data_IF_092607177278
#
_entry.id   IF_092607177278
#
_cell.length_a   1.000
_cell.length_b   1.000
_cell.length_c   1.000
_cell.angle_alpha   90.00
_cell.angle_beta   90.00
_cell.angle_gamma   90.00
#
_symmetry.space_group_name_H-M   'P 1'
#
loop_
_entity.id
_entity.type
_entity.pdbx_description
1 polymer ?
#
# COMPACT_ATOMS: atom_id res chain seq x y z
N UNK A 1 -18.88 11.60 20.79
CA UNK A 1 -19.02 9.90 20.93
C UNK A 1 -19.78 9.80 18.98
N UNK A 2 -19.91 10.11 18.52
CA UNK A 2 -20.59 9.97 16.87
C UNK A 2 -19.42 9.47 15.60
N UNK A 3 -18.25 10.48 16.31
CA UNK A 3 -17.36 10.52 15.21
C UNK A 3 -16.25 9.17 15.63
N UNK A 4 -16.49 9.15 16.75
CA UNK A 4 -15.36 7.74 16.62
C UNK A 4 -16.30 6.26 16.49
N UNK A 5 -16.99 6.50 16.24
CA UNK A 5 -18.65 5.56 15.77
C UNK A 5 -18.13 5.20 14.23
N UNK A 6 -18.29 6.17 13.18
CA UNK A 6 -18.31 6.42 11.75
C UNK A 6 -17.15 5.78 11.46
N UNK A 7 -16.01 6.48 12.27
CA UNK A 7 -14.80 6.25 12.15
C UNK A 7 -13.96 4.74 12.45
N UNK A 8 -14.64 4.16 13.03
CA UNK A 8 -14.64 2.45 12.96
C UNK A 8 -14.98 1.92 12.72
N UNK A 9 -16.13 2.10 11.73
CA UNK A 9 -16.74 1.30 10.49
C UNK A 9 -16.26 1.58 9.64
N UNK A 10 -15.34 2.81 9.38
CA UNK A 10 -14.77 2.99 8.37
C UNK A 10 -13.37 1.84 8.39
N UNK A 11 -12.66 1.64 8.96
CA UNK A 11 -12.06 1.04 9.61
C UNK A 11 -11.65 -0.61 9.45
N UNK A 12 -13.20 -0.80 10.19
CA UNK A 12 -13.78 -2.32 9.64
C UNK A 12 -13.94 -2.37 8.14
N UNK A 13 -14.43 -1.26 7.48
CA UNK A 13 -14.90 -1.50 6.24
C UNK A 13 -13.69 -1.85 5.13
N UNK A 14 -12.55 -0.81 5.56
CA UNK A 14 -11.30 -1.12 4.78
C UNK A 14 -10.62 -2.52 5.28
N UNK A 15 -10.56 -3.01 6.72
CA UNK A 15 -10.10 -4.26 7.06
C UNK A 15 -10.70 -5.63 6.09
N UNK A 16 -11.99 -5.38 6.33
CA UNK A 16 -12.69 -6.41 5.11
C UNK A 16 -12.38 -6.34 3.92
N UNK A 17 -12.55 -5.47 3.37
CA UNK A 17 -12.26 -4.75 1.59
C UNK A 17 -10.54 -5.59 1.49
N UNK A 18 -9.19 -5.67 1.92
CA UNK A 18 -8.24 -5.79 2.17
C UNK A 18 -8.34 -7.69 2.39
N UNK A 19 -8.97 -8.06 3.08
CA UNK A 19 -9.20 -9.71 3.96
C UNK A 19 -10.21 -10.21 2.08
N UNK A 20 -11.17 -9.46 1.47
CA UNK A 20 -11.63 -10.33 0.09
C UNK A 20 -10.51 -9.59 -1.17
N UNK A 21 -9.34 -9.29 -0.68
CA UNK A 21 -8.53 -9.96 -1.74
C UNK A 21 -7.98 -11.44 -1.86
N UNK A 22 -8.76 -12.20 -2.53
CA UNK A 22 -8.39 -13.18 -2.80
C UNK A 22 -7.70 -13.22 -4.36
N UNK A 23 -6.58 -13.96 -4.90
CA UNK A 23 -6.08 -14.06 -5.80
C UNK A 23 -7.27 -14.88 -6.89
N UNK A 24 -7.92 -14.45 -7.48
CA UNK A 24 -8.77 -15.22 -8.08
C UNK A 24 -8.24 -15.79 -9.49
N UNK A 25 -8.03 -17.04 -8.93
CA UNK A 25 -7.13 -18.48 -9.88
C UNK A 25 -8.47 -18.46 -10.87
N UNK A 26 -8.14 -18.19 -11.56
CA UNK A 26 -9.18 -18.26 -13.17
C UNK A 26 -9.19 -19.25 -13.50
N UNK A 27 -10.45 -20.18 -12.89
CA UNK A 27 -10.90 -21.47 -13.34
C UNK A 27 -11.23 -21.75 -15.00
N UNK A 28 -10.03 -23.06 -15.26
CA UNK A 28 -9.78 -22.78 -17.38
C UNK A 28 -11.35 -23.90 -17.42
N UNK A 29 -12.50 -23.07 -17.49
CA UNK A 29 -13.34 -23.81 -18.17
C UNK A 29 -14.72 -22.73 -18.88
N UNK A 30 -14.25 -22.07 -19.76
CA UNK A 30 -15.15 -21.50 -21.08
C UNK A 30 -14.76 -21.46 -22.07
N UNK A 31 -15.71 -22.35 -22.69
CA UNK A 31 -16.14 -22.52 -24.11
C UNK A 31 -16.83 -21.32 -24.70
N UNK A 32 -16.04 -20.08 -24.92
CA UNK A 32 -16.40 -18.84 -25.61
C UNK A 32 -16.57 -18.92 -27.15
N UNK A 33 -17.65 -19.21 -27.30
CA UNK A 33 -18.75 -18.95 -28.49
C UNK A 33 -18.06 -17.87 -28.67
N UNK A 34 -17.12 -16.84 -29.14
CA UNK A 34 -16.97 -15.44 -29.92
C UNK A 34 -17.62 -15.28 -30.95
N UNK A 35 -18.38 -14.57 -31.40
CA UNK A 35 -18.86 -13.86 -32.35
C UNK A 35 -17.84 -13.04 -32.90
N UNK A 36 -17.20 -13.70 -34.15
CA UNK A 36 -16.09 -12.56 -34.77
C UNK A 36 -16.69 -11.26 -34.69
N UNK A 37 -16.55 -10.07 -34.92
CA UNK A 37 -17.29 -8.71 -35.42
C UNK A 37 -16.45 -8.51 -37.00
N UNK A 38 -17.52 -8.97 -37.81
CA UNK A 38 -16.94 -8.75 -39.04
C UNK A 38 -17.78 -7.37 -39.77
N UNK A 39 -16.89 -6.30 -40.45
CA UNK A 39 -17.59 -4.90 -41.26
C UNK A 39 -17.16 -5.49 -43.00
N UNK A 40 -18.49 -5.52 -43.55
CA UNK A 40 -18.22 -5.79 -44.82
C UNK A 40 -18.15 -4.47 -45.76
N UNK A 41 -17.43 -5.02 -46.80
CA UNK A 41 -16.77 -3.65 -47.88
C UNK A 41 -17.98 -2.76 -47.99
N UNK A 42 -19.29 -2.82 -48.01
CA UNK A 42 -20.26 -2.09 -48.58
C UNK A 42 -20.67 -1.06 -47.21
N UNK A 43 -20.02 -1.55 -45.39
CA UNK A 43 -20.79 -1.00 -44.63
C UNK A 43 -19.47 0.53 -44.06
N UNK A 44 -20.42 1.44 -43.66
CA UNK A 44 -19.82 2.22 -43.46
C UNK A 44 -20.12 2.97 -41.72
N UNK A 45 -18.88 2.61 -40.94
CA UNK A 45 -19.27 2.88 -39.76
C UNK A 45 -18.48 4.01 -38.86
N UNK A 46 -18.89 4.69 -37.96
CA UNK A 46 -18.16 5.81 -36.88
C UNK A 46 -17.14 5.16 -36.54
N UNK A 47 -17.59 4.12 -35.50
CA UNK A 47 -16.67 3.87 -34.64
C UNK A 47 -16.99 2.47 -34.52
N UNK A 48 -15.80 1.58 -34.16
CA UNK A 48 -15.73 0.06 -33.77
C UNK A 48 -15.08 -0.13 -32.77
N UNK A 49 -15.78 -0.45 -31.59
CA UNK A 49 -15.14 -1.49 -30.38
C UNK A 49 -15.42 -2.55 -30.25
N UNK A 50 -14.57 -3.48 -30.08
CA UNK A 50 -14.26 -4.90 -30.20
C UNK A 50 -13.73 -5.17 -28.63
N UNK A 51 -14.86 -6.20 -28.02
CA UNK A 51 -13.92 -6.27 -26.44
C UNK A 51 -14.27 -7.97 -26.73
N UNK A 52 -13.18 -8.73 -25.92
CA UNK A 52 -12.97 -9.90 -25.91
C UNK A 52 -12.97 -10.63 -26.83
N UNK A 53 -13.02 -10.57 -28.34
CA UNK A 53 -13.03 -11.01 -29.91
C UNK A 53 -12.63 -10.47 -30.62
N UNK A 54 -12.54 -11.16 -32.01
CA UNK A 54 -11.90 -10.37 -33.01
C UNK A 54 -12.63 -9.55 -33.69
N UNK A 55 -11.97 -8.57 -34.09
CA UNK A 55 -12.69 -7.97 -35.54
C UNK A 55 -11.80 -8.17 -36.77
N UNK A 56 -12.92 -8.10 -38.09
CA UNK A 56 -12.35 -7.81 -39.46
C UNK A 56 -13.07 -6.72 -40.21
N UNK A 57 -12.15 -5.99 -40.30
CA UNK A 57 -12.58 -4.67 -41.09
C UNK A 57 -12.56 -4.94 -42.50
N UNK A 58 -13.65 -4.60 -43.58
CA UNK A 58 -13.21 -4.71 -45.05
C UNK A 58 -13.70 -3.50 -45.69
N UNK A 59 -14.86 -2.13 -44.73
CA UNK A 59 -15.47 -1.20 -45.01
C UNK A 59 -14.84 0.02 -44.46
N UNK A 60 -15.31 0.96 -44.30
CA UNK A 60 -14.79 2.18 -44.17
C UNK A 60 -15.00 2.75 -42.40
N UNK A 61 -14.18 3.07 -41.56
CA UNK A 61 -14.44 3.10 -40.56
C UNK A 61 -13.87 4.94 -40.30
N UNK A 62 -15.12 6.06 -39.64
CA UNK A 62 -14.62 7.25 -39.81
C UNK A 62 -13.92 7.81 -38.37
N UNK A 63 -14.29 7.26 -37.52
CA UNK A 63 -13.56 7.68 -36.17
C UNK A 63 -12.65 7.13 -35.66
N UNK A 64 -12.87 5.53 -35.55
CA UNK A 64 -11.71 5.01 -34.51
C UNK A 64 -12.10 3.63 -34.57
N UNK A 65 -10.89 2.56 -34.39
CA UNK A 65 -10.78 1.20 -33.75
C UNK A 65 -9.70 0.96 -33.08
N UNK A 66 -11.08 0.41 -31.94
CA UNK A 66 -10.95 -0.39 -30.64
C UNK A 66 -10.89 -1.73 -30.33
N UNK A 67 -9.85 -2.60 -30.25
CA UNK A 67 -10.31 -3.76 -30.29
C UNK A 67 -9.42 -4.31 -29.03
N UNK A 68 -10.28 -5.00 -27.75
CA UNK A 68 -9.67 -5.01 -26.86
C UNK A 68 -9.73 -6.45 -26.37
N UNK A 69 -8.47 -7.38 -26.46
CA UNK A 69 -8.48 -8.97 -25.65
C UNK A 69 -9.01 -9.25 -27.17
N UNK A 70 -8.46 -9.10 -28.18
CA UNK A 70 -8.70 -9.38 -29.55
C UNK A 70 -8.06 -9.30 -30.79
N UNK A 71 -7.77 -10.38 -32.13
CA UNK A 71 -7.06 -9.73 -33.13
C UNK A 71 -8.08 -9.06 -34.07
N UNK A 72 -6.81 -8.01 -34.68
CA UNK A 72 -7.79 -7.50 -35.45
C UNK A 72 -7.40 -7.44 -37.43
N UNK A 73 -7.81 -8.08 -37.51
CA UNK A 73 -7.55 -7.78 -39.53
C UNK A 73 -8.17 -7.11 -40.43
N UNK A 74 -7.14 -6.14 -40.80
CA UNK A 74 -7.39 -4.99 -41.72
C UNK A 74 -7.24 -5.88 -43.46
N UNK A 75 -8.69 -5.86 -43.83
CA UNK A 75 -8.33 -6.32 -45.26
C UNK A 75 -8.22 -5.27 -46.00
N UNK A 76 -7.88 -5.83 -47.64
CA UNK A 76 -7.15 -4.70 -48.76
C UNK A 76 -8.27 -3.42 -49.11
N UNK A 77 -9.66 -4.15 -48.76
CA UNK A 77 -10.62 -3.35 -49.16
C UNK A 77 -10.66 -2.13 -48.20
N UNK A 78 -10.55 -2.14 -46.57
CA UNK A 78 -10.63 -1.12 -45.53
C UNK A 78 -9.83 0.17 -45.68
N UNK A 79 -10.74 0.84 -45.25
CA UNK A 79 -10.59 2.29 -45.77
C UNK A 79 -10.71 3.08 -44.31
N UNK A 80 -10.10 2.97 -43.53
CA UNK A 80 -10.03 3.73 -41.94
C UNK A 80 -9.43 4.72 -41.66
N UNK A 81 -10.20 6.23 -41.90
CA UNK A 81 -9.55 7.47 -41.66
C UNK A 81 -9.22 7.88 -40.26
N UNK A 82 -9.53 7.23 -39.17
CA UNK A 82 -9.09 7.50 -37.61
C UNK A 82 -8.11 6.62 -37.11
N UNK A 83 -7.65 6.84 -35.77
CA UNK A 83 -6.77 5.82 -35.00
C UNK A 83 -7.16 4.34 -34.74
N UNK A 84 -6.20 3.42 -35.09
CA UNK A 84 -6.30 1.96 -34.51
C UNK A 84 -5.32 1.60 -33.35
N UNK A 85 -6.60 1.49 -32.30
CA UNK A 85 -5.72 1.04 -30.99
C UNK A 85 -5.89 -0.39 -30.69
N UNK A 86 -5.08 -1.77 -30.34
CA UNK A 86 -5.44 -2.47 -30.43
C UNK A 86 -4.49 -3.44 -29.29
N UNK A 87 -5.23 -3.54 -27.89
CA UNK A 87 -4.65 -4.15 -26.46
C UNK A 87 -5.01 -5.49 -26.66
N UNK A 88 -3.52 -6.25 -26.09
CA UNK A 88 -3.87 -7.52 -25.86
C UNK A 88 -4.18 -8.61 -27.35
N UNK A 89 -3.76 -8.30 -28.10
CA UNK A 89 -4.01 -8.86 -29.56
C UNK A 89 -2.92 -8.41 -30.66
N UNK A 90 -2.97 -8.70 -31.68
CA UNK A 90 -2.29 -8.85 -33.33
C UNK A 90 -3.45 -8.23 -33.81
N UNK A 91 -2.58 -7.02 -34.83
CA UNK A 91 -2.59 -6.55 -36.00
C UNK A 91 -2.78 -6.78 -37.27
N UNK A 92 -3.13 -8.14 -38.29
CA UNK A 92 -2.52 -8.23 -39.16
C UNK A 92 -3.64 -7.16 -40.50
N UNK A 93 -2.31 -6.46 -41.03
CA UNK A 93 -2.45 -5.29 -42.21
C UNK A 93 -2.48 -6.06 -43.91
N UNK A 94 -3.32 -6.24 -44.74
CA UNK A 94 -3.31 -6.73 -46.07
C UNK A 94 -2.77 -5.71 -47.04
N UNK A 95 -1.73 -6.27 -47.91
CA UNK A 95 -1.13 -5.20 -48.83
C UNK A 95 -2.20 -4.79 -49.61
N UNK A 96 -2.67 -3.16 -49.62
CA UNK A 96 -3.83 -2.29 -49.77
C UNK A 96 -5.22 -1.62 -48.98
N UNK A 97 -4.68 -2.47 -48.23
CA UNK A 97 -5.79 -1.87 -46.85
C UNK A 97 -5.31 -0.01 -46.23
N UNK A 98 -6.09 1.03 -46.34
CA UNK A 98 -5.73 2.06 -46.29
C UNK A 98 -5.92 2.82 -44.64
N UNK A 99 -4.56 3.12 -44.10
CA UNK A 99 -4.99 3.49 -42.44
C UNK A 99 -4.39 5.05 -42.70
N UNK A 100 -5.22 5.88 -42.44
CA UNK A 100 -4.89 7.60 -42.30
C UNK A 100 -3.98 7.86 -40.93
N UNK A 101 -4.09 7.12 -39.65
CA UNK A 101 -4.06 7.67 -38.65
C UNK A 101 -2.87 6.59 -38.41
N UNK A 102 -2.40 6.72 -36.76
CA UNK A 102 -1.32 5.99 -36.56
C UNK A 102 -1.82 4.67 -36.20
N UNK A 103 -1.25 3.65 -36.12
CA UNK A 103 -1.84 2.27 -35.46
C UNK A 103 -0.97 2.03 -34.03
N UNK A 104 -1.63 1.88 -33.54
CA UNK A 104 -1.27 1.22 -31.70
C UNK A 104 -1.55 0.27 -31.29
N UNK A 105 -0.38 -0.59 -31.09
CA UNK A 105 -0.37 -2.01 -31.20
C UNK A 105 0.24 -2.11 -29.43
N UNK A 106 -0.82 -2.94 -28.30
CA UNK A 106 -0.21 -2.82 -26.83
C UNK A 106 -0.49 -4.53 -27.04
N UNK A 107 0.82 -4.90 -27.40
CA UNK A 107 0.55 -6.77 -27.54
C UNK A 107 0.76 -7.26 -25.98
N UNK A 108 -0.22 -7.52 -25.28
CA UNK A 108 -0.22 -8.03 -23.85
C UNK A 108 0.53 -9.46 -24.05
N UNK A 109 0.90 -10.17 -25.45
CA UNK A 109 1.57 -11.76 -25.49
C UNK A 109 3.36 -11.29 -25.97
N UNK A 110 3.54 -10.36 -25.67
CA UNK A 110 5.07 -9.83 -25.90
C UNK A 110 6.04 -9.55 -24.69
N UNK A 111 6.59 -11.21 -24.64
CA UNK A 111 7.33 -11.47 -23.18
C UNK A 111 8.02 -10.01 -22.48
N UNK A 112 8.66 -9.19 -23.24
CA UNK A 112 9.57 -8.08 -22.98
C UNK A 112 8.24 -6.60 -22.12
N UNK A 113 7.51 -6.08 -23.14
CA UNK A 113 6.62 -5.44 -22.98
C UNK A 113 5.81 -5.78 -21.37
N UNK A 114 5.16 -7.06 -21.72
CA UNK A 114 4.60 -7.72 -20.63
C UNK A 114 5.55 -7.13 -19.37
N UNK A 115 6.67 -7.84 -19.08
CA UNK A 115 7.81 -7.82 -18.08
C UNK A 115 7.89 -5.94 -17.73
N UNK A 116 7.82 -5.05 -18.45
CA UNK A 116 7.85 -4.06 -18.20
C UNK A 116 6.38 -3.28 -17.87
N UNK A 117 5.88 -3.46 -18.36
CA UNK A 117 3.92 -3.11 -17.55
C UNK A 117 3.68 -3.92 -15.66
N UNK A 118 4.65 -4.92 -16.21
CA UNK A 118 4.29 -6.11 -14.76
C UNK A 118 5.08 -5.33 -14.13
N UNK A 119 6.07 -4.99 -14.10
CA UNK A 119 7.35 -4.19 -13.28
C UNK A 119 7.09 -2.57 -13.19
N UNK A 120 6.59 -2.27 -13.93
CA UNK A 120 5.82 -1.02 -13.71
C UNK A 120 4.43 -1.21 -12.97
N UNK A 121 3.34 -1.73 -12.69
CA UNK A 121 2.31 -2.26 -12.14
C UNK A 121 2.57 -2.08 -10.97
N UNK A 122 3.51 -3.85 -10.97
CA UNK A 122 4.25 -3.73 -9.40
C UNK A 122 4.93 -2.75 -9.00
N UNK A 123 5.94 -1.98 -9.24
CA UNK A 123 6.51 -0.73 -8.57
C UNK A 123 5.03 0.37 -8.52
N UNK A 124 4.36 0.57 -8.90
CA UNK A 124 3.18 1.58 -8.74
C UNK A 124 2.30 1.19 -7.34
N UNK A 125 2.20 -0.62 -7.65
CA UNK A 125 1.47 -1.17 -6.37
C UNK A 125 2.06 -1.12 -5.16
N UNK A 126 3.85 -0.87 -5.09
CA UNK A 126 4.77 -0.89 -4.54
C UNK A 126 4.27 0.63 -3.40
N UNK A 127 4.66 1.52 -4.46
CA UNK A 127 4.37 2.97 -3.94
C UNK A 127 2.88 3.09 -3.25
N UNK A 128 1.80 2.79 -4.05
CA UNK A 128 0.84 3.01 -3.67
C UNK A 128 0.37 2.06 -1.97
N UNK A 129 0.76 1.26 -1.90
CA UNK A 129 1.09 0.66 -0.70
C UNK A 129 1.64 1.18 0.23
N UNK A 130 2.84 1.76 -0.24
CA UNK A 130 3.49 2.03 0.95
C UNK A 130 3.20 3.05 1.24
N UNK A 131 2.38 4.17 0.51
CA UNK A 131 1.67 5.14 0.95
C UNK A 131 0.12 5.16 1.61
N UNK A 132 -0.10 3.93 1.80
CA UNK A 132 -1.54 3.87 2.65
C UNK A 132 -1.00 3.12 3.87
N UNK A 133 0.03 2.32 3.89
CA UNK A 133 0.90 1.99 5.14
C UNK A 133 1.33 3.18 5.77
N UNK A 134 1.75 4.11 5.08
CA UNK A 134 2.26 5.19 5.49
C UNK A 134 1.14 6.32 6.06
N UNK A 135 0.49 6.38 5.53
CA UNK A 135 -1.25 7.26 5.91
C UNK A 135 -1.99 6.23 7.34
N UNK A 136 -1.42 5.16 6.93
CA UNK A 136 -2.66 4.59 8.23
C UNK A 136 -1.41 4.46 9.64
N UNK A 137 -0.61 4.69 9.45
CA UNK A 137 0.80 4.89 10.65
C UNK A 137 0.52 6.01 11.47
N UNK A 138 0.31 6.93 10.83
CA UNK A 138 -0.02 8.52 11.09
C UNK A 138 -1.57 8.59 11.75
N UNK A 139 -2.10 8.16 10.80
CA UNK A 139 -3.74 7.97 11.80
C UNK A 139 -3.46 7.32 12.86
N UNK A 140 -3.09 5.86 13.32
CA UNK A 140 -3.38 5.15 14.49
C UNK A 140 -2.19 5.68 15.58
N UNK A 141 -1.14 6.59 14.85
CA UNK A 141 -0.71 7.70 16.02
C UNK A 141 -1.50 8.14 16.54
N UNK A 142 -1.66 9.39 15.71
CA UNK A 142 -2.66 10.48 15.98
C UNK A 142 -4.32 9.94 17.02
N UNK A 143 -4.40 8.80 16.57
CA UNK A 143 -5.88 7.96 17.48
C UNK A 143 -5.45 7.88 18.40
N UNK A 144 -4.13 7.01 18.64
CA UNK A 144 -3.95 6.43 19.71
C UNK A 144 -3.51 7.19 20.85
N UNK A 145 -2.61 8.73 20.34
CA UNK A 145 -2.24 9.47 21.06
C UNK A 145 -3.35 10.65 21.94
N UNK A 146 -4.46 10.76 21.13
CA UNK A 146 -5.58 11.36 21.86
C UNK A 146 -6.49 10.26 22.98
N UNK A 147 -6.55 8.91 22.04
CA UNK A 147 -7.06 8.60 23.41
C UNK A 147 -6.37 8.09 24.69
N UNK A 148 -4.72 7.79 24.83
CA UNK A 148 -4.28 7.95 25.82
C UNK A 148 -4.18 9.23 26.86
N UNK A 149 -4.75 10.04 26.56
CA UNK A 149 -5.18 11.64 27.35
C UNK A 149 -4.14 11.70 28.52
N UNK A 150 -2.34 11.80 27.95
CA UNK A 150 -1.84 12.69 27.78
C UNK A 150 -0.49 11.71 28.79
N UNK A 151 -0.96 10.30 29.06
CA UNK A 151 -0.07 9.46 29.85
C UNK A 151 0.92 9.59 29.11
N UNK A 152 1.50 9.35 27.83
CA UNK A 152 2.92 9.27 27.14
C UNK A 152 3.63 10.52 26.89
N UNK A 153 2.72 11.69 27.23
CA UNK A 153 3.61 13.04 26.60
C UNK A 153 4.67 13.58 28.30
N UNK A 154 4.65 12.83 29.18
CA UNK A 154 5.77 12.93 30.35
C UNK A 154 5.73 11.74 30.83
N UNK A 155 7.33 11.95 31.10
CA UNK A 155 8.06 10.47 31.62
C UNK A 155 7.68 10.82 32.91
N UNK A 156 7.89 9.92 33.67
CA UNK A 156 7.74 9.65 35.25
C UNK A 156 8.36 10.56 35.53
N UNK A 157 8.07 11.40 36.55
CA UNK A 157 9.21 12.22 37.59
C UNK A 157 10.45 10.89 38.50
N UNK A 158 11.51 11.32 37.57
CA UNK A 158 12.65 10.23 37.63
C UNK A 158 13.56 9.51 36.78
N UNK A 159 12.59 9.30 35.86
CA UNK A 159 12.85 8.65 34.65
C UNK A 159 13.85 9.96 33.86
N UNK A 160 15.27 9.77 33.97
CA UNK A 160 16.10 10.87 32.80
C UNK A 160 16.42 9.93 31.60
N UNK A 161 16.03 10.95 30.64
CA UNK A 161 15.99 10.51 29.22
C UNK A 161 17.24 10.71 29.06
N UNK A 162 17.94 9.50 28.49
CA UNK A 162 19.41 9.53 27.50
C UNK A 162 18.56 8.74 26.08
N UNK A 163 18.67 9.38 24.95
CA UNK A 163 17.93 8.78 23.92
C UNK A 163 18.74 7.47 23.90
N UNK A 164 20.26 7.67 23.45
CA UNK A 164 21.24 6.39 23.55
C UNK A 164 20.89 5.33 24.41
N UNK A 165 20.84 5.44 25.83
CA UNK A 165 20.16 3.88 26.15
C UNK A 165 19.24 4.00 26.18
N UNK A 166 17.83 4.63 25.79
CA UNK A 166 16.49 3.88 24.95
C UNK A 166 16.90 2.65 23.73
N UNK A 167 18.10 3.28 22.92
CA UNK A 167 18.08 3.03 21.65
C UNK A 167 18.85 1.47 22.44
N UNK A 168 19.96 1.56 22.93
CA UNK A 168 20.78 0.49 23.51
C UNK A 168 19.93 -0.65 24.27
N UNK A 169 19.46 -0.52 25.25
CA UNK A 169 17.98 -1.16 25.75
C UNK A 169 17.10 -1.75 25.29
N UNK A 170 16.71 -1.09 23.98
CA UNK A 170 15.98 -1.26 23.12
C UNK A 170 16.49 -2.42 22.32
N UNK A 171 17.58 -2.07 21.64
CA UNK A 171 18.18 -3.35 20.57
C UNK A 171 18.54 -4.90 21.76
N UNK A 172 18.92 -4.30 22.88
CA UNK A 172 19.28 -5.78 24.09
C UNK A 172 17.59 -6.59 24.09
N UNK A 173 16.59 -5.77 24.02
CA UNK A 173 15.30 -5.97 24.49
C UNK A 173 14.69 -7.23 23.23
N UNK A 174 15.13 -5.83 22.09
CA UNK A 174 14.43 -6.73 20.75
C UNK A 174 15.51 -8.04 20.68
N UNK A 175 16.76 -7.85 20.79
CA UNK A 175 17.54 -9.51 20.77
C UNK A 175 17.05 -10.43 21.85
N UNK A 176 16.69 -10.09 22.74
CA UNK A 176 16.03 -11.19 24.10
C UNK A 176 14.28 -11.56 23.57
N UNK A 177 13.92 -10.79 23.41
CA UNK A 177 12.71 -10.92 22.82
C UNK A 177 12.67 -11.75 21.24
N UNK A 178 13.50 -11.49 20.07
CA UNK A 178 13.56 -12.65 19.50
C UNK A 178 13.95 -14.32 19.50
N UNK A 179 15.00 -14.06 20.59
CA UNK A 179 15.97 -15.97 21.33
C UNK A 179 14.63 -15.84 21.81
N UNK A 180 13.93 -15.36 22.76
CA UNK A 180 12.73 -15.92 22.97
C UNK A 180 11.34 -15.99 22.28
N UNK A 181 11.20 -15.34 21.16
CA UNK A 181 10.65 -15.79 20.14
C UNK A 181 10.42 -17.17 19.30
N UNK A 182 12.01 -17.35 18.88
CA UNK A 182 12.35 -18.61 18.49
C UNK A 182 12.29 -19.92 19.29
N UNK A 183 12.35 -19.65 20.96
CA UNK A 183 12.16 -20.77 21.54
C UNK A 183 10.66 -21.34 21.80
N UNK A 184 9.75 -20.39 21.48
CA UNK A 184 8.47 -20.41 21.73
C UNK A 184 8.09 -21.05 20.11
N UNK A 185 8.30 -20.63 19.51
CA UNK A 185 7.99 -21.37 18.03
C UNK A 185 8.12 -22.82 17.98
N UNK A 186 9.05 -23.48 18.66
CA UNK A 186 9.36 -25.30 19.10
C UNK A 186 8.41 -25.87 19.81
N UNK A 187 6.98 -24.83 20.57
CA UNK A 187 6.26 -25.43 21.38
C UNK A 187 5.12 -24.55 20.46
N UNK A 188 3.72 -26.22 20.37
CA UNK A 188 2.97 -25.93 20.37
C UNK A 188 1.95 -24.77 20.46
N UNK A 189 2.03 -24.84 21.65
CA UNK A 189 1.10 -23.41 22.80
C UNK A 189 2.43 -22.38 22.73
N UNK A 190 3.28 -21.95 21.96
CA UNK A 190 4.55 -20.70 22.24
C UNK A 190 3.50 -20.07 21.13
N UNK A 191 2.78 -20.75 19.99
CA UNK A 191 2.86 -19.64 19.03
C UNK A 191 1.72 -18.42 19.03
N UNK A 192 0.47 -18.89 19.92
CA UNK A 192 -0.27 -17.87 20.19
C UNK A 192 0.26 -17.02 21.24
N UNK A 193 1.31 -17.18 22.44
CA UNK A 193 2.24 -16.37 22.94
C UNK A 193 3.02 -15.18 22.16
N UNK A 194 4.01 -15.96 21.11
CA UNK A 194 4.18 -15.37 20.25
C UNK A 194 3.95 -13.76 19.59
N UNK A 195 2.48 -14.52 19.04
CA UNK A 195 1.36 -13.60 18.69
C UNK A 195 0.70 -12.25 19.60
N UNK A 196 1.06 -12.52 20.69
CA UNK A 196 1.41 -11.41 22.03
C UNK A 196 2.43 -11.30 22.11
N UNK A 197 3.39 -11.40 22.04
CA UNK A 197 4.75 -11.07 21.91
C UNK A 197 4.56 -9.43 21.05
N UNK A 198 4.17 -10.42 19.69
CA UNK A 198 4.33 -9.50 18.42
C UNK A 198 3.20 -7.71 18.96
N UNK A 199 2.34 -8.38 18.95
CA UNK A 199 1.43 -6.98 19.14
C UNK A 199 1.61 -6.23 20.31
N UNK A 200 2.88 -6.61 20.92
CA UNK A 200 3.28 -6.10 22.65
C UNK A 200 4.29 -5.17 21.55
N UNK A 201 5.25 -5.60 20.76
CA UNK A 201 6.10 -4.80 19.70
C UNK A 201 5.23 -3.53 18.76
N UNK A 202 4.13 -3.76 18.32
CA UNK A 202 3.60 -2.73 18.05
C UNK A 202 2.94 -2.06 18.58
N UNK A 203 2.39 -2.63 19.57
CA UNK A 203 1.92 -1.47 20.53
C UNK A 203 3.20 -0.34 21.30
N UNK A 204 4.06 -1.38 21.85
CA UNK A 204 5.69 -0.33 21.80
C UNK A 204 5.70 0.98 21.03
N UNK A 205 5.86 0.03 19.92
CA UNK A 205 6.47 1.12 18.36
C UNK A 205 5.29 2.15 18.05
N UNK A 206 3.85 2.14 18.35
CA UNK A 206 2.86 3.08 18.23
C UNK A 206 3.56 3.97 19.44
N UNK A 207 3.84 3.33 20.80
CA UNK A 207 3.79 4.02 22.30
C UNK A 207 5.69 5.00 22.01
N UNK A 208 6.15 4.53 21.25
CA UNK A 208 7.34 5.86 20.86
C UNK A 208 7.21 6.86 20.00
N UNK A 209 6.16 6.36 18.57
CA UNK A 209 6.02 7.37 17.82
C UNK A 209 4.88 8.53 18.36
N UNK A 210 4.09 8.17 19.35
CA UNK A 210 3.44 9.13 19.99
C UNK A 210 3.80 9.46 21.10
N UNK A 211 5.40 9.60 21.31
CA UNK A 211 6.28 10.34 22.29
C UNK A 211 6.81 11.24 21.62
N UNK A 212 7.70 10.37 20.47
CA UNK A 212 8.40 11.28 19.45
C UNK A 212 7.38 12.64 18.67
N UNK A 213 6.31 11.70 18.19
CA UNK A 213 5.78 12.89 16.93
C UNK A 213 5.17 13.87 18.10
N UNK A 214 5.23 13.96 19.68
CA UNK A 214 5.05 14.86 20.72
C UNK A 214 5.82 15.76 20.51
N UNK A 215 7.14 14.98 21.22
CA UNK A 215 8.19 16.21 21.24
C UNK A 215 8.81 16.72 19.73
N UNK A 216 8.66 16.15 18.27
CA UNK A 216 9.34 16.75 17.43
C UNK A 216 8.21 18.08 16.93
N UNK A 217 6.81 17.77 17.13
CA UNK A 217 5.40 18.44 16.71
C UNK A 217 5.55 19.97 17.68
N UNK A 218 6.09 19.75 19.10
CA UNK A 218 5.90 20.75 20.01
C UNK A 218 7.24 21.74 19.68
N UNK A 219 7.98 21.08 19.14
CA UNK A 219 9.39 22.23 18.73
C UNK A 219 9.35 23.15 17.56
N UNK A 220 8.09 22.68 16.79
CA UNK A 220 7.77 23.85 16.06
C UNK A 220 6.94 24.86 15.97
N UNK A 221 7.24 26.46 16.21
CA UNK A 221 6.99 27.07 16.65
C UNK A 221 5.09 27.65 16.09
N UNK A 222 5.43 26.81 14.95
CA UNK A 222 4.11 26.76 14.20
C UNK A 222 2.73 26.39 14.55
N UNK A 223 2.76 25.31 15.56
CA UNK A 223 2.25 24.78 16.92
C UNK A 223 2.15 24.73 17.82
N UNK A 224 2.53 25.95 18.22
CA UNK A 224 2.60 26.52 19.66
C UNK A 224 1.26 27.42 19.90
N UNK A 225 0.57 26.71 21.15
CA UNK A 225 -1.05 27.32 21.34
C UNK A 225 -2.01 26.00 20.40
N UNK A 226 -1.57 25.07 19.32
CA UNK A 226 -2.71 24.44 18.59
C UNK A 226 -3.05 23.18 19.30
N UNK A 227 -4.39 22.53 18.85
CA UNK A 227 -4.73 21.47 19.05
C UNK A 227 -3.90 20.27 19.38
N UNK A 228 -3.99 19.37 20.27
CA UNK A 228 -2.88 18.65 20.34
C UNK A 228 -2.49 17.31 19.29
N UNK A 229 -3.99 17.35 18.71
CA UNK A 229 -4.23 16.31 17.22
C UNK A 229 -3.21 16.87 16.37
N UNK A 230 -3.40 17.95 16.05
CA UNK A 230 -2.44 18.90 15.09
C UNK A 230 -1.03 18.51 15.32
N UNK A 231 -0.56 18.75 16.37
CA UNK A 231 1.09 18.88 16.89
C UNK A 231 1.17 17.03 16.56
N UNK A 232 0.58 16.13 16.93
CA UNK A 232 1.19 15.00 16.49
C UNK A 232 1.15 14.05 15.14
N UNK A 233 -0.08 14.80 14.47
CA UNK A 233 -0.10 14.59 13.05
C UNK A 233 1.26 15.31 12.54
N UNK A 234 1.55 16.92 12.71
CA UNK A 234 2.61 17.63 12.42
C UNK A 234 3.87 16.31 12.36
N UNK A 235 4.24 16.18 13.88
CA UNK A 235 5.64 15.09 14.30
C UNK A 235 5.18 14.02 13.76
N UNK A 236 3.97 13.37 13.43
CA UNK A 236 4.37 11.98 12.91
C UNK A 236 4.13 11.84 11.61
N UNK A 237 3.97 13.04 10.81
CA UNK A 237 3.80 13.10 9.58
C UNK A 237 4.98 13.39 9.12
N UNK A 238 5.81 14.38 9.70
CA UNK A 238 7.17 14.11 9.54
C UNK A 238 8.14 13.00 9.80
N UNK A 239 7.79 12.44 10.73
CA UNK A 239 9.08 11.44 11.29
C UNK A 239 8.47 10.28 9.92
N UNK A 240 7.32 9.60 9.67
CA UNK A 240 6.40 9.13 8.53
C UNK A 240 6.98 9.18 7.54
N UNK A 241 7.50 10.23 6.92
CA UNK A 241 7.66 11.22 5.44
C UNK A 241 9.36 10.76 5.66
N UNK A 242 10.41 10.40 6.86
CA UNK A 242 11.52 10.55 7.04
C UNK A 242 12.04 8.82 6.72
N UNK A 243 10.77 7.77 7.54
CA UNK A 243 10.42 6.26 7.05
C UNK A 243 10.32 5.90 5.62
N UNK A 244 10.24 7.07 4.82
CA UNK A 244 9.61 6.77 3.20
C UNK A 244 10.68 6.99 2.60
N UNK A 245 11.94 7.95 3.05
CA UNK A 245 12.97 7.77 1.66
C UNK A 245 13.39 6.40 2.10
N UNK A 246 13.91 6.37 0.24
CA UNK A 246 14.31 5.36 -0.40
C UNK A 246 16.04 4.97 0.68
N UNK A 247 15.88 3.52 0.68
CA UNK A 247 17.35 3.08 1.45
C UNK A 247 17.41 3.75 3.27
N UNK A 248 17.45 4.89 3.70
CA UNK A 248 17.32 5.34 4.59
C UNK A 248 16.16 5.08 5.71
N UNK A 249 14.99 4.61 5.03
CA UNK A 249 13.91 4.51 6.00
C UNK A 249 13.71 3.84 6.77
N UNK A 250 13.94 2.46 6.35
CA UNK A 250 14.80 0.92 7.23
C UNK A 250 15.15 1.60 8.45
N UNK A 251 16.39 1.84 8.42
CA UNK A 251 17.29 2.45 9.38
C UNK A 251 16.59 3.02 10.26
N UNK A 252 16.03 4.24 10.11
CA UNK A 252 15.23 5.21 10.77
C UNK A 252 13.75 4.51 11.61
N UNK A 253 13.14 3.40 10.97
CA UNK A 253 12.25 2.48 11.19
C UNK A 253 13.01 1.69 12.51
N UNK A 254 13.71 1.52 12.02
CA UNK A 254 14.78 0.21 13.14
C UNK A 254 14.97 1.09 14.60
N UNK A 255 16.04 1.81 14.14
CA UNK A 255 16.13 3.17 15.30
C UNK A 255 15.12 3.31 16.28
N UNK A 256 14.17 3.69 15.36
CA UNK A 256 12.79 4.22 15.85
C UNK A 256 11.97 3.17 16.89
N UNK A 257 12.21 1.69 15.99
CA UNK A 257 11.61 0.59 16.99
C UNK A 257 12.55 0.14 18.01
N UNK A 258 13.48 0.72 17.79
CA UNK A 258 14.84 0.12 18.99
C UNK A 258 14.10 1.31 20.51
N UNK A 259 13.99 2.74 19.94
CA UNK A 259 13.83 3.60 20.26
C UNK A 259 12.15 3.22 21.40
N UNK A 260 11.36 3.04 20.84
CA UNK A 260 10.19 2.71 21.56
C UNK A 260 10.08 1.44 22.31
N UNK A 261 10.77 0.47 21.67
CA UNK A 261 11.29 -0.79 23.35
C UNK A 261 11.71 -0.49 24.24
N UNK A 262 12.80 0.38 24.33
CA UNK A 262 13.60 1.03 25.28
C UNK A 262 12.53 2.11 25.98
N UNK A 263 12.03 3.02 25.35
CA UNK A 263 11.31 3.63 26.23
C UNK A 263 9.79 2.90 26.99
N UNK A 264 9.00 2.00 26.55
CA UNK A 264 8.78 0.74 27.12
C UNK A 264 9.09 -0.25 28.16
N UNK A 265 10.31 -0.54 27.63
CA UNK A 265 10.65 -1.79 28.75
C UNK A 265 11.13 -0.37 30.01
N UNK A 266 11.84 0.30 29.91
CA UNK A 266 12.27 1.03 31.20
C UNK A 266 11.04 1.59 31.78
N UNK A 267 9.92 2.11 31.30
CA UNK A 267 8.37 2.26 31.84
C UNK A 267 8.47 1.26 32.74
N UNK A 268 8.16 0.26 32.34
CA UNK A 268 7.59 -0.81 32.47
C UNK A 268 8.36 -1.14 33.92
N UNK A 269 9.72 -1.03 33.90
CA UNK A 269 10.66 -1.52 34.92
C UNK A 269 10.70 -0.94 36.32
N UNK A 270 10.50 0.59 35.79
CA UNK A 270 10.41 1.82 36.55
C UNK A 270 8.95 1.64 37.40
N UNK A 271 8.02 1.54 36.67
CA UNK A 271 6.61 1.17 37.16
C UNK A 271 6.57 -0.30 38.21
N UNK A 272 7.48 -1.35 38.14
CA UNK A 272 7.62 -2.42 39.19
C UNK A 272 8.22 -2.33 39.98
N UNK A 273 9.65 -1.46 39.92
CA UNK A 273 10.28 -0.83 41.31
C UNK A 273 9.69 0.02 41.66
N UNK A 274 9.49 1.32 41.55
CA UNK A 274 8.21 2.19 42.59
C UNK A 274 7.45 1.48 43.22
N UNK A 275 6.63 0.53 42.48
CA UNK A 275 5.71 -0.54 43.36
C UNK A 275 5.78 -1.06 44.40
N UNK A 276 7.11 -1.74 44.27
CA UNK A 276 8.17 -2.27 45.30
C UNK A 276 8.41 -1.51 46.85
N UNK A 277 8.96 -0.37 46.38
CA UNK A 277 9.27 0.60 47.44
C UNK A 277 7.77 1.34 48.01
N UNK A 278 6.64 1.18 47.80
CA UNK A 278 5.78 1.39 48.76
C UNK A 278 4.61 0.41 49.10
N UNK A 279 5.30 -1.28 49.10
CA UNK A 279 4.77 -2.12 50.14
C UNK A 279 5.44 -2.47 50.95
#
# INVERSE_FOLDING_TARGET
MKGFRVLLSFMVMVIISALLLTPVLADEKNIVNQKETIIPKNEKVENVIVLGDNATINGEVRVAVVVINGNLQINKTANIKGPVLVIGGQINQEIGAKVTEPIISLNLNDQTKNSFILGGLLFLASWITRLALSILLVLITVIAGIATKHKFNSLPEGLTMKPGRMIITGFISSLALFAISVLLTILIIGIPIVIIILIGVIISLIAGLIFLSGQLGSQLKLFEGKPKWLVLLAGSSFIVAAINFPLFGGIILLIISWFSLGLTVSWLYYKFTTKRKKS
#
